data_IF_707833474078
#
_entry.id   IF_707833474078
#
_cell.length_a   1.000
_cell.length_b   1.000
_cell.length_c   1.000
_cell.angle_alpha   90.00
_cell.angle_beta   90.00
_cell.angle_gamma   90.00
#
_symmetry.space_group_name_H-M   'P 1'
#
loop_
_entity.id
_entity.type
_entity.pdbx_description
1 polymer ?
#
# COMPACT_ATOMS: atom_id res chain seq x y z
N UNK A 1 -25.18 -52.71 -30.21
CA UNK A 1 -23.97 -52.58 -29.78
C UNK A 1 -23.18 -51.42 -30.65
N UNK A 2 -23.87 -51.64 -31.91
CA UNK A 2 -22.60 -50.58 -32.66
C UNK A 2 -23.07 -48.75 -32.37
N UNK A 3 -24.20 -48.57 -32.41
CA UNK A 3 -24.78 -47.65 -31.92
C UNK A 3 -23.90 -47.03 -30.20
N UNK A 4 -23.88 -48.01 -29.11
CA UNK A 4 -23.25 -47.64 -27.99
C UNK A 4 -22.17 -47.38 -28.69
N UNK A 5 -21.23 -48.04 -29.63
CA UNK A 5 -19.80 -47.88 -30.06
C UNK A 5 -19.51 -45.95 -30.27
N UNK A 6 -20.39 -45.57 -30.93
CA UNK A 6 -20.63 -44.80 -31.40
C UNK A 6 -20.93 -43.77 -30.38
N UNK A 7 -21.57 -43.40 -29.48
CA UNK A 7 -22.04 -42.75 -28.26
C UNK A 7 -20.66 -42.25 -27.75
N UNK A 8 -19.95 -44.01 -27.40
CA UNK A 8 -18.52 -43.12 -27.10
C UNK A 8 -17.21 -42.83 -27.01
N UNK A 9 -17.64 -42.87 -28.82
CA UNK A 9 -16.40 -42.10 -29.86
C UNK A 9 -17.13 -40.53 -29.68
N UNK A 10 -18.77 -40.42 -29.47
CA UNK A 10 -18.75 -38.82 -29.32
C UNK A 10 -18.44 -38.31 -28.31
N UNK A 11 -18.78 -38.86 -27.10
CA UNK A 11 -18.40 -38.50 -25.68
C UNK A 11 -16.80 -38.31 -25.41
N UNK A 12 -15.95 -39.38 -26.27
CA UNK A 12 -14.22 -39.07 -25.88
C UNK A 12 -13.85 -38.12 -26.96
N UNK A 13 -14.53 -38.07 -27.84
CA UNK A 13 -14.34 -36.37 -28.39
C UNK A 13 -14.67 -35.19 -28.05
N UNK A 14 -16.27 -35.23 -27.49
CA UNK A 14 -16.53 -34.19 -26.50
C UNK A 14 -15.49 -34.07 -25.44
N UNK A 15 -15.07 -34.81 -24.65
CA UNK A 15 -14.12 -34.85 -23.04
C UNK A 15 -12.85 -34.22 -23.79
N UNK A 16 -12.13 -34.72 -25.02
CA UNK A 16 -10.57 -34.30 -25.46
C UNK A 16 -11.22 -32.64 -26.06
N UNK A 17 -11.90 -32.49 -26.69
CA UNK A 17 -12.16 -31.09 -26.80
C UNK A 17 -12.39 -29.88 -26.05
N UNK A 18 -13.04 -30.22 -24.64
CA UNK A 18 -13.32 -29.54 -23.67
C UNK A 18 -12.11 -29.89 -22.58
N UNK A 19 -10.96 -30.86 -22.98
CA UNK A 19 -9.75 -30.52 -22.75
C UNK A 19 -8.92 -29.70 -22.70
N UNK A 20 -9.41 -29.67 -24.24
CA UNK A 20 -7.94 -28.88 -24.87
C UNK A 20 -8.63 -27.58 -24.43
N UNK A 21 -9.95 -26.86 -24.75
CA UNK A 21 -10.40 -25.55 -24.44
C UNK A 21 -10.15 -25.37 -22.77
N UNK A 22 -10.05 -26.50 -21.42
CA UNK A 22 -9.80 -26.01 -20.11
C UNK A 22 -7.84 -25.75 -20.17
N UNK A 23 -7.57 -26.12 -21.17
CA UNK A 23 -5.69 -25.85 -20.92
C UNK A 23 -5.46 -24.28 -21.63
N UNK A 24 -6.45 -24.15 -22.61
CA UNK A 24 -6.35 -22.88 -23.28
C UNK A 24 -6.70 -21.66 -22.58
N UNK A 25 -7.93 -21.95 -21.33
CA UNK A 25 -8.73 -21.21 -20.49
C UNK A 25 -6.86 -21.08 -19.03
N UNK A 26 -6.74 -22.33 -18.67
CA UNK A 26 -6.06 -22.74 -17.67
C UNK A 26 -4.72 -21.24 -18.03
N UNK A 27 -4.57 -21.15 -19.62
CA UNK A 27 -3.05 -20.48 -20.04
C UNK A 27 -3.38 -18.94 -20.08
N UNK A 28 -4.61 -18.50 -20.21
CA UNK A 28 -4.96 -17.05 -20.34
C UNK A 28 -4.94 -16.89 -18.99
N UNK A 29 -6.08 -17.38 -18.03
CA UNK A 29 -5.79 -16.83 -16.37
C UNK A 29 -4.17 -17.35 -16.13
N UNK A 30 -3.18 -18.15 -16.12
CA UNK A 30 -1.76 -17.73 -16.12
C UNK A 30 -1.20 -16.68 -16.59
N UNK A 31 -1.75 -15.73 -17.55
CA UNK A 31 -1.03 -15.24 -18.36
C UNK A 31 -1.44 -13.27 -17.45
N UNK A 32 -2.96 -13.54 -16.71
CA UNK A 32 -4.00 -12.39 -16.53
C UNK A 32 -3.03 -12.44 -15.17
N UNK A 33 -2.87 -13.44 -14.35
CA UNK A 33 -2.00 -13.51 -12.99
C UNK A 33 -1.01 -12.89 -13.04
N UNK A 34 0.33 -13.22 -13.59
CA UNK A 34 1.25 -12.54 -13.90
C UNK A 34 1.13 -10.71 -14.55
N UNK A 35 0.16 -10.73 -15.65
CA UNK A 35 0.30 -9.55 -15.33
C UNK A 35 -0.25 -8.48 -14.44
N UNK A 36 -1.33 -9.02 -13.39
CA UNK A 36 -1.89 -8.58 -12.23
C UNK A 36 -0.51 -8.49 -11.23
N UNK A 37 0.24 -9.65 -10.75
CA UNK A 37 1.20 -9.41 -9.79
C UNK A 37 2.25 -8.08 -10.32
N UNK A 38 2.65 -8.12 -11.95
CA UNK A 38 4.03 -7.51 -12.04
C UNK A 38 2.97 -5.67 -11.92
N UNK A 39 1.89 -5.50 -11.98
CA UNK A 39 1.21 -4.44 -11.61
C UNK A 39 0.90 -3.95 -10.09
N UNK A 40 0.86 -5.18 -9.31
CA UNK A 40 1.54 -5.03 -7.90
C UNK A 40 2.66 -4.54 -7.65
N UNK A 41 3.35 -5.50 -7.91
CA UNK A 41 4.87 -5.06 -7.59
C UNK A 41 5.38 -3.71 -7.77
N UNK A 42 4.68 -2.66 -8.98
CA UNK A 42 5.04 -2.05 -9.67
C UNK A 42 4.54 -0.58 -8.60
N UNK A 43 3.09 -1.14 -8.13
CA UNK A 43 2.28 0.06 -7.56
C UNK A 43 3.27 0.07 -5.87
N UNK A 44 3.76 -1.56 -5.13
CA UNK A 44 4.24 -1.03 -4.22
C UNK A 44 5.68 -0.50 -4.33
N UNK A 45 6.72 -0.52 -5.50
CA UNK A 45 7.48 0.17 -5.57
C UNK A 45 7.25 1.71 -5.52
N UNK A 46 6.50 2.37 -6.07
CA UNK A 46 6.07 3.55 -6.24
C UNK A 46 5.40 4.37 -5.17
N UNK A 47 4.91 3.47 -4.10
CA UNK A 47 4.07 3.53 -2.73
C UNK A 47 5.27 4.34 -1.95
N UNK A 48 6.77 3.16 -1.78
CA UNK A 48 7.91 2.70 -1.07
C UNK A 48 8.39 4.40 -1.54
N UNK A 49 9.05 4.86 -2.72
CA UNK A 49 9.64 5.71 -3.44
C UNK A 49 8.88 7.10 -2.96
N UNK A 50 7.76 7.36 -2.95
CA UNK A 50 6.86 8.09 -2.29
C UNK A 50 7.16 8.87 -0.86
N UNK A 51 6.69 7.63 -0.24
CA UNK A 51 7.12 7.52 1.37
C UNK A 51 8.52 8.12 1.79
N UNK A 52 9.49 7.82 0.93
CA UNK A 52 11.28 8.16 1.08
C UNK A 52 10.93 9.23 1.11
N UNK A 53 10.57 9.86 -0.21
CA UNK A 53 10.73 11.32 -0.50
C UNK A 53 10.09 11.87 0.20
N UNK A 54 8.79 11.72 0.92
CA UNK A 54 8.06 12.67 2.19
C UNK A 54 9.42 12.37 3.28
N UNK A 55 9.50 11.44 3.70
CA UNK A 55 10.01 11.27 4.61
C UNK A 55 11.83 12.57 4.89
N UNK A 56 12.48 12.38 3.43
CA UNK A 56 13.50 12.82 3.43
C UNK A 56 12.92 14.72 3.25
N UNK A 57 12.20 15.22 2.77
CA UNK A 57 11.29 16.31 2.15
C UNK A 57 10.94 16.88 3.33
N UNK A 58 10.21 16.46 4.30
CA UNK A 58 9.04 17.22 4.91
C UNK A 58 10.21 16.88 6.52
N UNK A 59 10.80 15.53 6.65
CA UNK A 59 11.27 15.27 8.06
C UNK A 59 12.57 15.34 7.92
N UNK A 60 13.49 15.35 6.98
CA UNK A 60 14.63 15.36 6.90
C UNK A 60 15.52 13.83 7.32
N UNK A 61 14.43 13.26 7.21
CA UNK A 61 14.69 11.46 7.62
C UNK A 61 15.18 10.82 6.72
N UNK A 62 16.50 9.97 6.74
CA UNK A 62 16.73 8.98 5.56
C UNK A 62 16.18 7.61 6.63
N UNK A 63 15.05 6.74 6.24
CA UNK A 63 14.72 5.45 6.62
C UNK A 63 14.63 4.31 5.18
N UNK A 64 14.85 3.63 6.31
CA UNK A 64 14.80 2.18 5.26
C UNK A 64 13.30 1.95 5.32
N UNK A 65 13.05 1.23 4.21
CA UNK A 65 10.92 1.02 4.12
C UNK A 65 11.13 -0.66 3.57
N UNK A 66 10.74 -1.45 4.28
CA UNK A 66 10.68 -2.54 3.76
C UNK A 66 9.43 -2.75 3.03
N UNK A 67 8.27 -2.58 3.33
CA UNK A 67 7.03 -2.20 2.25
C UNK A 67 6.62 -1.18 2.76
N UNK A 68 5.19 -0.29 1.29
CA UNK A 68 4.29 0.39 2.05
C UNK A 68 3.13 -0.32 0.75
N UNK A 69 1.97 -0.20 1.02
CA UNK A 69 0.75 -0.18 0.77
C UNK A 69 -0.50 0.32 1.24
N UNK A 70 -1.51 0.45 0.55
CA UNK A 70 -2.63 1.35 0.76
C UNK A 70 -3.74 0.08 1.31
N UNK A 71 -3.87 1.24 2.54
CA UNK A 71 -5.08 0.75 3.68
C UNK A 71 -6.37 1.60 3.21
N UNK A 72 -7.37 1.34 2.59
CA UNK A 72 -8.66 2.44 2.29
C UNK A 72 -9.37 1.77 4.35
N UNK A 73 -9.15 2.59 5.07
CA UNK A 73 -9.95 2.86 5.90
C UNK A 73 -10.56 4.12 6.15
N UNK A 74 -10.82 4.87 5.60
CA UNK A 74 -11.61 6.32 5.87
C UNK A 74 -12.24 6.54 4.48
N UNK A 75 -13.39 7.12 4.31
CA UNK A 75 -14.41 7.98 3.03
C UNK A 75 -13.29 9.12 2.26
N UNK A 76 -12.86 9.50 3.15
CA UNK A 76 -12.25 11.24 3.02
C UNK A 76 -10.41 11.09 2.50
N UNK A 77 -9.98 10.19 3.03
CA UNK A 77 -8.32 9.75 2.90
C UNK A 77 -7.87 8.49 2.56
N UNK A 78 -6.81 8.25 1.99
CA UNK A 78 -5.99 6.99 2.03
C UNK A 78 -5.15 6.73 2.42
N UNK A 79 -5.26 6.39 3.25
CA UNK A 79 -4.30 5.58 4.10
C UNK A 79 -2.92 4.80 3.79
N UNK A 80 -1.89 5.21 3.89
CA UNK A 80 -0.81 4.37 3.86
C UNK A 80 -0.26 3.61 4.89
N UNK A 81 -0.07 2.01 4.83
CA UNK A 81 1.15 1.68 5.83
C UNK A 81 2.02 1.28 4.77
N UNK A 82 3.23 1.98 6.26
CA UNK A 82 4.35 2.08 6.15
C UNK A 82 5.14 0.85 6.90
N UNK A 83 5.90 -0.21 6.68
CA UNK A 83 6.50 -0.94 7.40
C UNK A 83 7.85 -1.04 7.12
N UNK A 84 8.84 -0.62 8.35
CA UNK A 84 9.90 -0.16 8.62
C UNK A 84 10.69 -1.59 9.05
N UNK A 85 12.11 -1.00 8.15
CA UNK A 85 13.16 -2.21 8.60
C UNK A 85 14.01 -1.95 10.13
N UNK A 86 13.98 -0.68 10.37
CA UNK A 86 14.21 -0.83 11.88
C UNK A 86 13.28 0.01 12.52
N UNK A 87 13.01 -0.47 13.85
CA UNK A 87 12.61 0.22 14.93
C UNK A 87 12.68 1.72 15.17
N UNK A 88 14.30 2.09 15.06
CA UNK A 88 14.65 2.98 15.77
C UNK A 88 14.16 4.10 14.25
N UNK A 89 14.36 3.73 13.20
CA UNK A 89 13.82 4.40 12.01
C UNK A 89 11.83 5.16 12.23
N UNK A 90 11.36 3.90 12.90
CA UNK A 90 9.42 4.67 13.67
C UNK A 90 9.66 5.56 14.59
N UNK A 91 10.85 5.14 15.26
CA UNK A 91 10.67 6.33 16.64
C UNK A 91 11.39 7.59 16.25
N UNK A 92 12.43 8.02 15.13
CA UNK A 92 12.98 9.12 14.99
C UNK A 92 11.86 9.69 13.55
N UNK A 93 11.10 8.80 13.22
CA UNK A 93 10.22 9.68 12.18
C UNK A 93 8.84 9.90 13.43
N UNK A 94 8.57 9.10 14.20
CA UNK A 94 7.72 9.93 14.99
C UNK A 94 8.34 11.18 15.97
N UNK A 95 9.03 11.62 16.21
CA UNK A 95 9.84 12.53 16.86
C UNK A 95 9.98 13.81 15.69
N UNK A 96 10.49 13.36 14.55
CA UNK A 96 10.09 14.78 13.80
C UNK A 96 9.04 14.85 13.64
N UNK A 97 8.03 14.19 13.34
CA UNK A 97 6.95 15.11 12.97
C UNK A 97 6.11 15.23 14.33
N UNK A 98 6.38 14.92 15.54
CA UNK A 98 6.20 15.47 16.99
C UNK A 98 6.38 17.47 16.87
N UNK A 99 7.75 17.00 16.61
CA UNK A 99 8.64 18.08 16.36
C UNK A 99 7.78 19.53 15.11
N UNK A 100 7.82 18.75 14.24
CA UNK A 100 7.06 19.58 13.14
C UNK A 100 5.98 20.15 13.17
N UNK A 101 4.75 19.32 14.28
CA UNK A 101 4.18 20.01 14.78
C UNK A 101 4.26 20.98 15.69
N UNK A 102 4.87 20.84 16.44
CA UNK A 102 4.97 21.67 17.81
C UNK A 102 5.56 23.61 16.88
N UNK A 103 6.43 23.78 15.88
CA UNK A 103 6.79 23.97 15.23
C UNK A 103 5.85 24.59 14.22
N UNK A 104 4.86 24.02 13.65
CA UNK A 104 3.48 25.14 13.12
C UNK A 104 2.56 25.70 14.20
N UNK A 105 2.85 24.67 15.42
CA UNK A 105 1.59 25.42 16.20
C UNK A 105 2.15 26.55 16.69
N UNK A 106 2.94 26.32 17.18
CA UNK A 106 4.35 28.37 17.61
C UNK A 106 3.96 29.19 16.54
N UNK A 107 4.27 28.70 15.27
CA UNK A 107 4.06 29.56 14.01
C UNK A 107 2.79 29.99 14.27
N UNK A 108 1.75 29.21 14.04
CA UNK A 108 0.52 29.70 14.31
C UNK A 108 -0.23 30.55 14.96
N UNK A 109 -0.10 30.26 16.74
CA UNK A 109 -0.74 30.79 17.76
C UNK A 109 0.20 30.98 18.21
N UNK A 110 1.80 30.83 17.97
CA UNK A 110 2.33 31.51 19.45
C UNK A 110 2.53 31.00 20.15
N UNK A 111 4.14 30.40 21.16
CA UNK A 111 4.21 29.55 22.37
C UNK A 111 3.37 30.20 23.34
N UNK A 112 2.92 28.90 24.23
CA UNK A 112 1.58 29.08 25.44
C UNK A 112 2.54 30.33 26.04
N UNK A 113 3.56 30.35 26.56
CA UNK A 113 3.79 31.82 26.98
C UNK A 113 3.42 32.90 26.58
N UNK A 114 3.69 33.31 25.32
CA UNK A 114 2.89 34.49 24.34
C UNK A 114 1.67 34.80 24.84
N UNK A 115 1.01 33.86 24.32
CA UNK A 115 -0.84 33.30 25.10
C UNK A 115 -0.69 33.46 26.41
N UNK A 116 -0.21 33.23 27.08
CA UNK A 116 -0.35 33.69 28.74
C UNK A 116 -0.04 35.12 28.84
N UNK A 117 0.67 35.39 28.14
CA UNK A 117 1.73 37.18 28.36
C UNK A 117 0.53 37.66 28.00
N UNK A 118 -0.31 37.60 26.67
CA UNK A 118 -1.37 38.50 26.01
C UNK A 118 -2.69 38.26 26.61
N UNK A 119 -2.84 37.17 27.56
CA UNK A 119 -4.11 36.85 28.85
C UNK A 119 -3.77 37.42 30.09
N UNK A 120 -2.71 38.56 30.23
CA UNK A 120 -2.33 38.38 31.66
C UNK A 120 -2.52 37.20 33.01
N UNK A 121 -1.84 35.86 32.82
CA UNK A 121 -2.11 35.27 33.52
C UNK A 121 -0.99 35.19 34.11
N UNK A 122 -0.64 35.35 35.56
CA UNK A 122 0.62 34.83 35.82
C UNK A 122 0.57 33.16 36.70
N UNK A 123 1.96 32.06 36.41
CA UNK A 123 1.77 31.01 36.69
C UNK A 123 1.77 30.86 37.66
N UNK A 124 0.78 29.68 38.79
CA UNK A 124 1.15 29.41 40.04
C UNK A 124 2.07 28.48 40.00
#
# INVERSE_FOLDING_TARGET
MDELKEMMRQIMRDMKQNTDELKDEIKEIKQEMRKKEEKWEREKTQLVQRVVEFLKQELQIQANIKEAYKINREKHYQMVRVELESFQNKIDIMKAKSKLKNTIYKRNYGTLRERREKMGMKLK
#
